data_IF_965796224617
#
_entry.id   IF_965796224617
#
_cell.length_a   1.000
_cell.length_b   1.000
_cell.length_c   1.000
_cell.angle_alpha   90.00
_cell.angle_beta   90.00
_cell.angle_gamma   90.00
#
_symmetry.space_group_name_H-M   'P 1'
#
loop_
_entity.id
_entity.type
_entity.pdbx_description
1 polymer ?
#
# COMPACT_ATOMS: atom_id res chain seq x y z
N UNK A 1 -7.25 -23.39 49.94
CA UNK A 1 -6.77 -23.54 48.31
C UNK A 1 -6.86 -22.36 48.23
N UNK A 2 -6.01 -21.40 47.91
CA UNK A 2 -5.98 -20.05 47.60
C UNK A 2 -5.72 -20.26 46.14
N UNK A 3 -6.49 -19.98 44.96
CA UNK A 3 -6.03 -19.46 43.61
C UNK A 3 -4.83 -18.93 44.03
N UNK A 4 -4.04 -18.66 42.54
CA UNK A 4 -2.91 -17.55 42.56
C UNK A 4 -3.78 -16.25 41.30
N UNK A 5 -3.76 -15.17 41.97
CA UNK A 5 -3.94 -14.26 41.24
C UNK A 5 -3.63 -14.19 39.95
N UNK A 6 -4.91 -14.02 38.89
CA UNK A 6 -4.30 -13.96 37.55
C UNK A 6 -3.95 -12.74 37.20
N UNK A 7 -2.16 -13.07 36.85
CA UNK A 7 -2.16 -11.70 36.35
C UNK A 7 -2.96 -11.41 35.07
N UNK A 8 -3.18 -9.93 35.43
CA UNK A 8 -3.39 -9.38 34.43
C UNK A 8 -2.79 -8.61 33.16
N UNK A 9 -2.56 -9.51 32.12
CA UNK A 9 -1.78 -9.49 31.02
C UNK A 9 -1.96 -8.00 30.78
N UNK A 10 -1.50 -6.88 31.08
CA UNK A 10 -1.42 -5.81 30.84
C UNK A 10 -1.20 -5.30 29.60
N UNK A 11 -0.94 -6.50 28.65
CA UNK A 11 -1.32 -6.17 27.35
C UNK A 11 -2.61 -6.48 26.36
N UNK A 12 -3.52 -5.83 26.85
CA UNK A 12 -5.03 -5.38 26.35
C UNK A 12 -5.07 -4.19 25.74
N UNK A 13 -4.04 -4.02 24.88
CA UNK A 13 -3.76 -3.00 24.26
C UNK A 13 -4.70 -2.74 23.04
N UNK A 14 -5.33 -2.24 23.16
CA UNK A 14 -6.94 -1.81 22.00
C UNK A 14 -6.05 -1.87 20.69
N UNK A 15 -6.51 -2.85 20.14
CA UNK A 15 -6.40 -3.28 18.48
C UNK A 15 -5.99 -1.96 17.63
N UNK A 16 -5.35 -1.88 17.13
CA UNK A 16 -4.86 -0.21 16.85
C UNK A 16 -5.61 -0.49 14.86
N UNK A 17 -6.68 0.14 14.95
CA UNK A 17 -7.43 0.09 13.97
C UNK A 17 -6.09 0.63 12.28
N UNK A 18 -6.36 -0.02 11.45
CA UNK A 18 -5.43 0.31 10.12
C UNK A 18 -5.66 1.98 9.48
N UNK A 19 -4.71 2.29 9.63
CA UNK A 19 -4.86 3.90 9.00
C UNK A 19 -4.98 4.28 8.03
N UNK A 20 -5.24 3.54 7.31
CA UNK A 20 -5.74 3.83 5.76
C UNK A 20 -7.64 3.53 5.64
N UNK A 21 -7.77 2.55 6.67
CA UNK A 21 -9.17 2.31 6.95
C UNK A 21 -9.93 3.03 7.64
N UNK A 22 -9.24 3.67 8.72
CA UNK A 22 -9.29 4.88 9.40
C UNK A 22 -10.00 6.61 8.50
N UNK A 23 -9.32 6.69 7.52
CA UNK A 23 -9.05 7.58 6.81
C UNK A 23 -10.04 7.48 5.38
N UNK A 24 -10.68 6.46 5.33
CA UNK A 24 -11.52 5.88 3.91
C UNK A 24 -12.98 7.37 4.00
N UNK A 25 -12.32 7.69 3.06
CA UNK A 25 -13.55 8.72 2.58
C UNK A 25 -13.34 10.46 2.86
N UNK A 26 -12.57 10.37 3.92
CA UNK A 26 -12.40 11.57 4.62
C UNK A 26 -11.05 12.31 3.63
N UNK A 27 -10.07 11.96 3.61
CA UNK A 27 -8.78 11.71 2.51
C UNK A 27 -8.53 10.53 1.68
N UNK A 28 -8.63 9.59 1.96
CA UNK A 28 -8.35 8.25 1.33
C UNK A 28 -9.82 7.99 0.01
N UNK A 29 -9.67 7.49 -1.29
CA UNK A 29 -10.38 6.98 -1.66
C UNK A 29 -10.27 5.63 -1.94
N UNK A 30 -11.20 4.93 -2.32
CA UNK A 30 -10.98 3.13 -2.89
C UNK A 30 -9.96 2.84 -3.62
N UNK A 31 -9.75 1.73 -3.25
CA UNK A 31 -8.39 1.51 -4.64
C UNK A 31 -8.54 0.40 -5.64
N UNK A 32 -10.46 0.09 -5.04
CA UNK A 32 -11.24 -0.49 -6.43
C UNK A 32 -12.48 0.16 -6.81
N UNK A 33 -12.32 1.08 -7.66
CA UNK A 33 -13.90 2.05 -8.26
C UNK A 33 -14.71 1.28 -8.98
N UNK A 34 -15.82 0.72 -8.63
CA UNK A 34 -16.60 -0.11 -9.40
C UNK A 34 -18.13 -0.02 -8.28
N UNK A 35 -18.95 -0.13 -9.08
CA UNK A 35 -20.40 -0.60 -8.83
C UNK A 35 -21.38 -1.37 -9.86
N UNK A 36 -21.54 -2.55 -9.49
CA UNK A 36 -21.85 -3.67 -9.82
C UNK A 36 -23.49 -4.03 -9.39
N UNK A 37 -24.35 -4.69 -9.94
CA UNK A 37 -25.83 -5.36 -8.95
C UNK A 37 -25.00 -6.29 -8.29
N UNK A 38 -26.32 -6.50 -7.34
CA UNK A 38 -25.57 -7.88 -5.82
C UNK A 38 -25.27 -9.06 -6.83
N UNK A 39 -25.80 -9.32 -7.64
CA UNK A 39 -25.25 -11.20 -8.14
C UNK A 39 -24.19 -11.14 -8.96
N UNK A 40 -23.64 -9.51 -9.11
CA UNK A 40 -22.44 -9.95 -10.16
C UNK A 40 -21.17 -9.16 -8.77
N UNK A 41 -21.47 -8.27 -8.46
CA UNK A 41 -20.69 -8.02 -7.30
C UNK A 41 -19.75 -9.06 -6.80
N UNK A 42 -20.37 -10.05 -6.18
CA UNK A 42 -19.25 -11.14 -5.72
C UNK A 42 -18.36 -12.07 -6.50
N UNK A 43 -18.53 -11.86 -7.92
CA UNK A 43 -17.80 -12.59 -9.03
C UNK A 43 -16.74 -11.77 -9.71
N UNK A 44 -17.09 -9.75 -9.52
CA UNK A 44 -16.04 -9.11 -9.82
C UNK A 44 -15.21 -8.93 -8.47
N UNK A 45 -15.73 -8.73 -7.19
CA UNK A 45 -14.82 -8.71 -6.12
C UNK A 45 -13.56 -10.13 -6.06
N UNK A 46 -14.22 -11.14 -6.23
CA UNK A 46 -13.54 -12.69 -6.29
C UNK A 46 -12.28 -12.08 -7.19
N UNK A 47 -12.91 -11.41 -7.91
CA UNK A 47 -11.51 -11.33 -9.57
C UNK A 47 -10.93 -10.31 -9.25
N UNK A 48 -11.40 -9.22 -8.89
CA UNK A 48 -9.97 -8.39 -8.25
C UNK A 48 -9.68 -8.63 -6.95
N UNK A 49 -9.36 -9.41 -6.51
CA UNK A 49 -8.42 -9.77 -4.93
C UNK A 49 -7.85 -10.59 -5.58
N UNK A 50 -8.08 -11.58 -6.21
CA UNK A 50 -7.14 -12.89 -7.48
C UNK A 50 -5.97 -12.29 -8.77
N UNK A 51 -6.65 -11.11 -8.90
CA UNK A 51 -5.71 -10.59 -9.59
C UNK A 51 -4.80 -9.42 -8.93
N UNK A 52 -4.95 -8.67 -8.05
CA UNK A 52 -4.73 -8.02 -7.00
C UNK A 52 -2.97 -8.81 -6.38
N UNK A 53 -3.89 -10.03 -5.82
CA UNK A 53 -2.83 -11.10 -5.26
C UNK A 53 -1.62 -11.67 -6.44
N UNK A 54 -2.16 -11.80 -7.55
CA UNK A 54 -1.34 -12.20 -8.66
C UNK A 54 0.28 -10.98 -8.77
N UNK A 55 -0.81 -9.94 -9.23
CA UNK A 55 0.19 -8.91 -9.37
C UNK A 55 1.07 -8.55 -8.18
N UNK A 56 0.95 -8.75 -7.22
CA UNK A 56 1.85 -8.09 -5.72
C UNK A 56 2.55 -9.13 -5.87
N UNK A 57 2.41 -10.29 -6.55
CA UNK A 57 3.79 -11.57 -6.17
C UNK A 57 4.53 -11.56 -7.51
N UNK A 58 3.81 -10.70 -8.85
CA UNK A 58 4.64 -10.99 -10.26
C UNK A 58 5.43 -9.79 -10.24
N UNK A 59 4.96 -8.72 -9.71
CA UNK A 59 5.47 -7.71 -9.69
C UNK A 59 6.50 -7.28 -8.33
N UNK A 60 6.53 -8.07 -7.17
CA UNK A 60 7.50 -8.04 -5.89
C UNK A 60 9.07 -7.74 -6.80
N UNK A 61 9.32 -6.39 -6.22
CA UNK A 61 10.93 -5.85 -6.55
C UNK A 61 10.67 -5.13 -7.38
N UNK A 62 9.59 -4.42 -7.97
CA UNK A 62 9.50 -3.18 -8.90
C UNK A 62 8.79 -1.91 -8.47
N UNK A 63 8.88 -2.20 -6.89
CA UNK A 63 8.59 -0.91 -6.04
C UNK A 63 7.15 -0.59 -6.22
N UNK A 64 6.13 -1.39 -6.09
CA UNK A 64 4.92 -0.56 -6.81
C UNK A 64 4.53 -0.13 -5.21
N UNK A 65 3.39 1.26 -5.26
CA UNK A 65 3.18 1.94 -4.37
C UNK A 65 1.36 1.46 -4.26
N UNK A 66 0.83 0.94 -5.23
CA UNK A 66 -0.48 0.64 -5.28
C UNK A 66 -1.01 0.01 -6.60
N UNK A 67 -1.81 -0.78 -6.21
CA UNK A 67 -2.74 -1.49 -7.60
C UNK A 67 -3.83 -0.74 -7.60
N UNK A 68 -4.81 0.05 -8.37
CA UNK A 68 -5.93 0.62 -8.23
C UNK A 68 -6.76 0.11 -9.39
N UNK A 69 -8.35 -0.16 -9.11
CA UNK A 69 -8.70 -1.31 -10.29
C UNK A 69 -10.06 -0.19 -10.50
N UNK A 70 -10.22 0.62 -11.78
CA UNK A 70 -11.14 1.07 -12.52
C UNK A 70 -12.50 0.35 -13.47
N UNK A 71 -13.47 -0.37 -13.08
CA UNK A 71 -14.35 -0.66 -14.05
C UNK A 71 -15.54 0.08 -14.31
N UNK A 72 -15.83 0.23 -15.61
CA UNK A 72 -16.66 1.35 -16.06
C UNK A 72 -17.29 0.34 -16.88
N UNK A 73 -18.98 0.04 -17.30
CA UNK A 73 -19.70 -0.95 -17.87
C UNK A 73 -18.91 -1.46 -18.96
N UNK A 74 -17.95 -0.68 -19.80
CA UNK A 74 -17.96 -1.52 -20.94
C UNK A 74 -16.08 -1.65 -20.66
N UNK A 75 -15.26 -1.19 -19.65
CA UNK A 75 -13.73 -0.68 -19.97
C UNK A 75 -13.40 -1.10 -18.37
N UNK A 76 -12.10 -1.83 -18.37
CA UNK A 76 -11.67 -2.08 -17.30
C UNK A 76 -10.14 -1.49 -17.26
N UNK A 77 -9.86 -0.42 -16.41
CA UNK A 77 -8.41 0.35 -16.19
C UNK A 77 -7.72 -0.48 -15.20
N UNK A 78 -6.52 -0.88 -14.91
CA UNK A 78 -5.71 -1.20 -13.80
C UNK A 78 -4.76 0.06 -14.00
N UNK A 79 -4.64 0.81 -12.84
CA UNK A 79 -3.39 1.49 -12.94
C UNK A 79 -2.83 1.36 -11.79
N UNK A 80 -1.20 0.95 -12.47
CA UNK A 80 -0.39 0.65 -11.06
C UNK A 80 0.59 1.50 -11.00
N UNK A 81 0.57 2.35 -9.27
CA UNK A 81 1.97 3.26 -8.98
C UNK A 81 3.04 2.80 -8.68
N UNK A 82 4.17 2.76 -9.55
CA UNK A 82 5.45 2.38 -9.04
C UNK A 82 6.39 3.63 -8.84
N UNK A 83 7.57 3.42 -8.49
CA UNK A 83 8.98 4.51 -8.41
C UNK A 83 9.68 4.15 -9.60
N UNK A 84 9.07 3.21 -10.51
CA UNK A 84 10.73 2.52 -11.55
C UNK A 84 9.45 2.07 -12.48
N UNK A 85 8.99 3.13 -13.55
CA UNK A 85 7.79 3.02 -14.60
C UNK A 85 8.92 2.08 -15.56
N UNK A 86 9.86 2.59 -15.77
CA UNK A 86 11.01 1.91 -16.94
C UNK A 86 10.96 0.36 -16.71
N UNK A 87 11.07 -0.10 -15.87
CA UNK A 87 10.83 -1.76 -15.38
C UNK A 87 10.02 -2.48 -15.89
N UNK A 88 8.65 -1.96 -15.61
CA UNK A 88 7.56 -2.19 -16.18
C UNK A 88 6.78 -2.34 -17.29
N UNK A 89 7.22 -0.93 -18.09
CA UNK A 89 7.15 -0.63 -19.56
C UNK A 89 7.91 -1.48 -20.44
N UNK A 90 9.11 -1.49 -20.21
CA UNK A 90 10.46 -2.38 -20.33
C UNK A 90 10.57 -1.66 -22.09
N UNK A 91 11.80 -2.13 -23.09
CA UNK A 91 12.16 -1.88 -23.90
C UNK A 91 10.78 -1.90 -24.93
N UNK A 92 10.34 -0.41 -25.64
CA UNK A 92 9.65 -0.48 -26.67
C UNK A 92 8.17 -0.71 -26.25
N UNK A 93 7.75 -0.54 -25.22
CA UNK A 93 6.40 -1.49 -23.88
C UNK A 93 5.91 -2.89 -24.09
N UNK A 94 7.28 -3.62 -24.82
CA UNK A 94 7.12 -4.68 -24.63
C UNK A 94 6.15 -5.42 -23.32
N UNK A 95 7.33 -5.10 -21.91
CA UNK A 95 6.94 -5.58 -20.73
C UNK A 95 5.61 -4.51 -20.26
N UNK A 96 4.85 -4.13 -20.58
CA UNK A 96 3.52 -3.23 -20.47
C UNK A 96 2.50 -4.02 -21.14
N UNK A 97 2.85 -4.28 -22.78
CA UNK A 97 1.80 -5.77 -23.35
C UNK A 97 2.12 -6.89 -22.88
N UNK A 98 3.20 -7.97 -22.10
CA UNK A 98 3.44 -8.92 -21.58
C UNK A 98 2.65 -8.72 -20.38
N UNK A 99 2.53 -7.70 -19.42
CA UNK A 99 1.61 -7.64 -18.46
C UNK A 99 0.26 -7.60 -18.59
N UNK A 100 -0.40 -6.68 -20.00
CA UNK A 100 -1.47 -7.04 -20.05
C UNK A 100 -2.01 -8.45 -20.98
N UNK A 101 -1.34 -9.12 -21.52
CA UNK A 101 -1.87 -10.56 -21.79
C UNK A 101 -1.54 -11.23 -20.94
N UNK A 102 -0.54 -11.22 -19.84
CA UNK A 102 -0.75 -12.17 -18.37
C UNK A 102 -2.22 -11.72 -17.87
N UNK A 103 -2.18 -10.70 -17.01
CA UNK A 103 -3.62 -10.71 -16.57
C UNK A 103 -4.63 -10.94 -17.35
N UNK A 104 -4.93 -10.78 -18.82
CA UNK A 104 -6.18 -11.51 -19.39
C UNK A 104 -5.56 -12.71 -19.45
N UNK A 105 -4.95 -13.37 -20.00
CA UNK A 105 -4.67 -14.94 -19.44
C UNK A 105 -4.71 -15.51 -18.11
N UNK A 106 -4.54 -15.00 -17.12
CA UNK A 106 -5.08 -15.31 -15.57
C UNK A 106 -6.33 -15.06 -15.57
N UNK A 107 -7.08 -14.23 -16.22
CA UNK A 107 -8.70 -13.88 -15.88
C UNK A 107 -9.55 -15.41 -16.94
N UNK A 108 -8.45 -15.99 -17.87
CA UNK A 108 -9.24 -16.95 -18.38
C UNK A 108 -8.81 -17.97 -17.65
N UNK A 109 -8.01 -18.13 -17.12
CA UNK A 109 -7.55 -19.44 -16.09
C UNK A 109 -8.63 -19.54 -14.93
N UNK A 110 -9.03 -18.48 -14.66
CA UNK A 110 -10.21 -18.08 -13.04
C UNK A 110 -11.51 -18.16 -13.98
N UNK A 111 -11.84 -18.11 -14.87
CA UNK A 111 -12.97 -18.12 -15.64
C UNK A 111 -13.96 -16.81 -15.18
N UNK A 112 -13.08 -15.88 -15.00
CA UNK A 112 -13.56 -14.36 -15.01
C UNK A 112 -14.21 -13.53 -16.22
N UNK A 113 -15.10 -12.82 -15.84
CA UNK A 113 -15.40 -12.26 -17.38
C UNK A 113 -15.05 -11.11 -17.49
N UNK A 114 -14.20 -10.83 -18.91
CA UNK A 114 -13.10 -10.42 -19.78
C UNK A 114 -14.13 -9.02 -19.74
N UNK A 115 -13.20 -8.03 -19.61
CA UNK A 115 -13.75 -6.58 -20.59
C UNK A 115 -13.74 -6.45 -21.78
N UNK A 116 -14.68 -5.93 -22.20
CA UNK A 116 -14.57 -5.80 -24.02
C UNK A 116 -13.26 -4.59 -24.05
N UNK A 117 -12.86 -3.70 -23.49
CA UNK A 117 -11.66 -3.04 -23.22
C UNK A 117 -11.40 -2.65 -22.04
N UNK A 118 -10.07 -3.12 -21.91
CA UNK A 118 -8.58 -3.53 -21.15
C UNK A 118 -7.88 -2.43 -21.36
N UNK A 119 -7.53 -1.20 -20.51
CA UNK A 119 -6.31 -0.47 -20.78
C UNK A 119 -5.52 -0.73 -18.94
N UNK A 120 -4.12 -0.68 -19.29
CA UNK A 120 -3.06 -0.66 -17.99
C UNK A 120 -2.37 0.35 -18.39
N UNK A 121 -2.57 0.96 -17.21
CA UNK A 121 -1.95 2.31 -17.06
C UNK A 121 -0.36 2.32 -15.66
N UNK A 122 0.05 2.94 -16.46
CA UNK A 122 1.55 2.73 -15.35
C UNK A 122 2.25 4.35 -14.98
N UNK A 123 1.58 4.29 -13.50
CA UNK A 123 1.94 5.72 -13.29
C UNK A 123 3.35 5.96 -12.26
N UNK A 124 3.87 7.07 -12.29
CA UNK A 124 5.18 7.15 -11.63
C UNK A 124 4.98 7.75 -10.43
N UNK A 125 5.59 7.50 -9.36
CA UNK A 125 5.65 7.81 -8.09
C UNK A 125 6.97 8.96 -7.49
N UNK A 126 6.69 10.50 -7.81
CA UNK A 126 7.47 11.56 -7.84
C UNK A 126 8.61 11.07 -6.67
N UNK A 127 7.61 10.85 -5.25
CA UNK A 127 8.29 10.91 -3.90
C UNK A 127 8.63 9.24 -3.54
N UNK A 128 9.38 8.76 -3.91
CA UNK A 128 9.00 7.02 -3.43
C UNK A 128 9.49 6.90 -1.73
N UNK A 129 10.35 7.46 -0.82
CA UNK A 129 10.73 7.79 0.08
C UNK A 129 9.44 8.20 0.88
N UNK A 130 8.66 8.53 0.56
CA UNK A 130 7.49 9.50 1.53
C UNK A 130 6.17 8.28 1.03
N UNK A 131 6.60 7.49 0.48
CA UNK A 131 5.68 5.97 0.07
C UNK A 131 5.39 5.23 1.22
N UNK A 132 4.45 4.50 1.69
CA UNK A 132 5.04 3.18 3.07
C UNK A 132 5.29 2.01 1.94
N UNK A 133 4.25 1.89 1.14
CA UNK A 133 4.25 0.83 0.57
C UNK A 133 6.37 0.15 -0.40
N UNK A 134 6.27 1.41 -0.59
CA UNK A 134 7.75 1.11 -1.24
C UNK A 134 9.04 1.11 -0.20
N UNK A 135 8.71 1.92 0.77
CA UNK A 135 9.71 1.64 1.83
C UNK A 135 9.63 0.64 2.37
N UNK A 136 8.49 -0.32 2.66
CA UNK A 136 8.35 -1.41 3.62
C UNK A 136 8.99 -2.55 2.26
N UNK A 137 9.09 -2.27 1.08
CA UNK A 137 9.88 -2.96 0.02
C UNK A 137 10.84 -3.09 0.05
N UNK A 138 11.39 -1.31 0.25
CA UNK A 138 13.24 -1.17 0.42
C UNK A 138 13.64 -1.98 1.67
N UNK A 139 12.91 -2.51 2.76
CA UNK A 139 13.43 -2.74 4.38
C UNK A 139 13.31 -4.72 3.83
N UNK A 140 12.16 -4.77 3.20
CA UNK A 140 12.67 -6.49 3.24
C UNK A 140 13.34 -7.19 2.30
N UNK A 141 13.68 -5.97 1.41
CA UNK A 141 14.97 -6.44 -0.19
C UNK A 141 16.04 -6.21 1.15
N UNK A 142 16.65 -5.43 1.67
CA UNK A 142 17.46 -5.22 2.53
C UNK A 142 17.46 -6.75 3.10
N UNK A 143 16.40 -6.93 3.88
CA UNK A 143 16.49 -8.07 5.12
C UNK A 143 16.63 -9.17 4.22
N UNK A 144 16.52 -8.98 2.96
CA UNK A 144 16.44 -10.61 2.37
C UNK A 144 17.60 -10.68 1.66
N UNK A 145 18.50 -9.26 1.31
CA UNK A 145 20.50 -9.53 0.94
C UNK A 145 20.68 -10.18 2.43
N UNK A 146 20.28 -10.39 3.43
CA UNK A 146 20.70 -10.22 4.73
C UNK A 146 22.01 -9.34 5.34
N UNK A 147 20.78 -7.87 5.18
CA UNK A 147 21.55 -6.94 5.84
C UNK A 147 21.58 -6.97 7.40
N UNK A 148 22.61 -6.11 8.54
CA UNK A 148 21.96 -6.16 9.83
C UNK A 148 20.72 -5.48 9.94
N UNK A 149 19.54 -6.09 10.14
CA UNK A 149 18.44 -5.53 10.35
C UNK A 149 18.27 -3.63 11.22
N UNK A 150 19.29 -3.88 12.15
CA UNK A 150 19.59 -2.53 12.50
C UNK A 150 19.86 -1.46 12.08
N UNK A 151 20.77 -1.74 10.94
CA UNK A 151 21.40 -1.06 9.94
C UNK A 151 20.56 -0.42 8.95
N UNK A 152 19.84 -1.32 8.37
CA UNK A 152 18.85 -1.14 7.57
C UNK A 152 17.61 -0.44 7.88
N UNK A 153 16.83 -0.60 9.28
CA UNK A 153 15.92 0.16 9.70
C UNK A 153 16.45 1.92 9.80
N UNK A 154 17.85 2.04 10.05
CA UNK A 154 18.13 3.15 10.63
C UNK A 154 18.78 3.88 9.75
N UNK A 155 18.96 3.50 8.51
CA UNK A 155 19.60 4.24 7.33
C UNK A 155 18.21 4.76 6.40
N UNK A 156 16.96 3.73 6.21
CA UNK A 156 15.91 3.84 5.74
C UNK A 156 15.41 5.02 6.68
N UNK A 157 14.87 5.27 7.89
CA UNK A 157 14.09 5.68 8.13
C UNK A 157 14.72 7.42 8.37
N UNK A 158 15.99 7.22 8.38
CA UNK A 158 16.88 9.04 8.17
C UNK A 158 16.66 9.21 6.71
N UNK A 159 16.63 8.64 5.39
CA UNK A 159 16.08 8.46 4.19
C UNK A 159 14.78 9.14 3.93
N UNK A 160 13.78 8.20 4.83
CA UNK A 160 12.30 8.67 4.55
C UNK A 160 12.19 10.11 5.22
N UNK A 161 13.10 10.47 6.69
CA UNK A 161 13.07 11.74 7.44
C UNK A 161 13.74 12.93 6.06
N UNK A 162 14.44 12.37 5.61
CA UNK A 162 15.31 13.81 4.51
C UNK A 162 14.07 13.88 3.48
N UNK A 163 12.97 12.40 3.00
CA UNK A 163 11.95 13.07 2.22
C UNK A 163 11.10 14.76 2.36
N UNK A 164 11.20 15.46 1.28
CA UNK A 164 10.37 16.49 1.21
C UNK A 164 8.74 16.00 1.40
N UNK A 165 7.95 17.10 2.70
CA UNK A 165 6.53 16.72 3.15
C UNK A 165 6.59 15.23 4.09
N UNK A 166 7.14 14.74 4.74
CA UNK A 166 7.72 13.90 5.40
C UNK A 166 7.64 14.68 7.48
N UNK A 167 6.77 14.08 8.27
CA UNK A 167 7.00 14.72 9.18
C UNK A 167 7.44 13.76 10.26
N UNK A 168 6.92 12.72 10.37
CA UNK A 168 7.39 11.47 11.12
C UNK A 168 7.21 10.04 10.40
N UNK A 169 8.17 9.19 10.82
CA UNK A 169 7.95 7.68 10.30
C UNK A 169 8.10 6.78 11.87
N UNK A 170 7.36 5.86 11.43
CA UNK A 170 7.50 4.80 12.22
C UNK A 170 7.80 3.16 11.36
N UNK A 171 9.00 2.52 12.12
CA UNK A 171 9.12 1.30 11.36
C UNK A 171 8.97 0.32 12.17
N UNK A 172 8.07 -0.69 12.32
CA UNK A 172 7.98 -1.83 13.37
C UNK A 172 8.93 -3.01 12.38
N UNK A 173 9.78 -4.18 13.05
CA UNK A 173 9.80 -5.30 13.15
C UNK A 173 9.46 -6.52 13.92
N UNK A 174 9.07 -7.63 13.35
CA UNK A 174 8.67 -8.56 14.31
C UNK A 174 8.57 -9.93 13.38
N UNK A 175 9.48 -11.06 14.42
CA UNK A 175 10.06 -11.74 13.89
C UNK A 175 10.99 -12.49 14.65
N UNK A 176 11.96 -13.71 14.03
CA UNK A 176 13.58 -14.16 14.19
C UNK A 176 14.26 -13.34 13.41
N UNK A 177 14.81 -11.93 14.30
CA UNK A 177 15.58 -10.33 14.37
C UNK A 177 16.78 -11.60 13.92
N UNK A 178 17.46 -10.81 13.28
CA UNK A 178 19.24 -11.91 12.87
C UNK A 178 19.59 -13.53 13.01
N UNK A 179 18.23 -14.06 12.99
CA UNK A 179 18.35 -15.64 13.46
C UNK A 179 18.27 -15.98 15.00
N UNK A 180 17.83 -15.17 15.95
CA UNK A 180 17.01 -15.41 17.22
C UNK A 180 16.47 -16.60 17.58
N UNK A 181 16.32 -17.30 18.18
CA UNK A 181 15.57 -18.54 18.26
C UNK A 181 13.87 -17.94 18.55
N UNK A 182 14.23 -16.83 19.52
CA UNK A 182 12.58 -16.32 20.09
C UNK A 182 12.89 -15.40 19.52
N UNK A 183 11.66 -14.67 19.17
CA UNK A 183 10.98 -13.94 17.85
C UNK A 183 11.05 -12.87 19.00
N UNK A 184 11.45 -11.66 18.60
CA UNK A 184 10.88 -10.11 18.92
C UNK A 184 10.72 -8.75 17.53
N UNK A 185 9.80 -8.49 18.75
CA UNK A 185 9.64 -6.75 17.69
C UNK A 185 10.54 -5.84 18.15
N UNK A 186 11.42 -5.29 17.19
CA UNK A 186 11.66 -3.98 17.35
C UNK A 186 11.20 -2.77 16.40
N UNK A 187 11.38 -1.52 17.45
CA UNK A 187 10.81 -0.26 16.76
C UNK A 187 11.55 0.82 16.57
N UNK A 188 11.50 1.58 15.80
CA UNK A 188 12.34 2.87 15.46
C UNK A 188 10.82 3.71 14.87
N UNK A 189 10.74 5.10 15.83
CA UNK A 189 10.13 6.05 15.48
C UNK A 189 10.72 7.60 15.16
N UNK A 190 10.54 8.56 14.86
CA UNK A 190 10.95 9.41 14.43
C UNK A 190 9.43 10.43 14.14
N UNK A 191 10.11 11.86 14.86
CA UNK A 191 9.04 12.54 14.38
C UNK A 191 7.32 12.16 15.37
N UNK A 192 6.31 12.83 14.76
CA UNK A 192 4.88 12.50 15.30
C UNK A 192 4.52 11.93 14.35
N UNK A 193 3.56 10.96 15.20
CA UNK A 193 2.19 9.97 14.08
C UNK A 193 1.30 10.17 14.84
N UNK A 194 0.18 10.85 14.79
CA UNK A 194 -0.79 11.48 15.39
C UNK A 194 -2.22 10.27 14.37
N UNK A 195 -1.88 9.00 15.17
CA UNK A 195 -3.03 8.34 14.62
C UNK A 195 -4.38 8.32 14.86
N UNK A 196 -4.85 8.85 15.78
CA UNK A 196 -6.12 8.88 16.19
C UNK A 196 -7.08 10.40 15.57
N UNK A 197 -5.98 11.40 14.78
CA UNK A 197 -5.82 12.66 14.51
C UNK A 197 -6.82 12.45 12.76
N UNK A 198 -8.22 12.57 12.81
CA UNK A 198 -8.33 11.79 10.87
C UNK A 198 -7.74 12.97 9.98
N UNK A 199 -7.28 13.92 10.09
CA UNK A 199 -6.86 15.43 9.23
C UNK A 199 -5.39 14.83 8.90
N UNK A 200 -4.85 13.87 9.81
CA UNK A 200 -3.45 13.65 9.76
C UNK A 200 -3.68 12.96 8.38
N UNK A 201 -2.45 12.85 7.64
CA UNK A 201 -2.34 12.02 6.01
C UNK A 201 -1.26 11.43 6.89
N UNK A 202 -1.62 10.01 6.57
CA UNK A 202 -0.76 8.90 7.37
C UNK A 202 -1.26 7.76 6.50
N UNK A 203 0.33 7.46 5.94
CA UNK A 203 0.49 5.94 4.65
C UNK A 203 0.95 4.85 5.35
N UNK A 204 0.38 3.85 5.41
CA UNK A 204 0.58 2.66 6.22
C UNK A 204 0.57 1.43 4.95
N UNK A 205 1.55 0.80 5.20
CA UNK A 205 2.22 -0.87 4.55
C UNK A 205 2.82 -1.83 5.49
N UNK A 206 1.56 -3.03 5.42
CA UNK A 206 2.74 -4.50 6.00
C UNK A 206 3.32 -4.85 4.64
N UNK A 207 4.14 -5.52 5.60
CA UNK A 207 5.09 -6.45 4.04
C UNK A 207 5.97 -7.47 4.78
N UNK A 208 6.49 -8.86 4.13
CA UNK A 208 6.66 -9.92 4.75
C UNK A 208 8.10 -9.87 4.02
N UNK A 209 9.46 -10.05 4.65
CA UNK A 209 10.30 -10.34 4.20
C UNK A 209 10.66 -12.17 4.53
N UNK A 210 11.21 -12.57 3.52
CA UNK A 210 11.50 -14.47 3.57
C UNK A 210 12.49 -14.57 3.88
N UNK A 211 13.23 -15.14 4.90
CA UNK A 211 14.23 -15.19 5.23
C UNK A 211 14.64 -16.75 5.30
N UNK A 212 15.75 -17.59 5.32
CA UNK A 212 16.13 -19.17 5.70
C UNK A 212 15.71 -19.18 7.31
N UNK A 213 14.93 -18.66 7.86
CA UNK A 213 15.14 -19.23 8.95
C UNK A 213 13.49 -18.51 9.83
N UNK A 214 12.79 -18.01 8.38
CA UNK A 214 11.78 -17.81 8.68
C UNK A 214 11.05 -16.35 8.45
N UNK A 215 9.89 -16.32 8.23
CA UNK A 215 9.31 -14.79 7.77
C UNK A 215 9.28 -13.62 8.93
N UNK A 216 9.79 -12.60 8.19
CA UNK A 216 10.30 -11.36 9.15
C UNK A 216 8.88 -10.25 8.66
N UNK A 217 7.77 -9.68 9.71
CA UNK A 217 6.63 -9.06 9.08
C UNK A 217 7.27 -7.58 9.74
N UNK A 218 7.05 -6.67 8.47
CA UNK A 218 7.45 -4.96 8.60
C UNK A 218 6.16 -4.44 8.76
N UNK A 219 6.32 -3.33 9.39
CA UNK A 219 5.00 -2.22 9.24
C UNK A 219 5.61 -0.94 9.69
N UNK A 220 5.03 -0.31 8.72
CA UNK A 220 6.02 1.16 7.80
C UNK A 220 4.64 1.89 8.53
N UNK A 221 4.87 3.10 8.93
CA UNK A 221 4.02 4.10 9.38
C UNK A 221 4.64 5.20 8.48
N UNK A 222 3.88 6.75 7.88
CA UNK A 222 4.54 7.30 7.43
C UNK A 222 3.64 8.79 7.40
N UNK A 223 3.83 9.54 8.13
CA UNK A 223 3.25 10.97 8.62
C UNK A 223 3.46 11.91 7.51
N UNK A 224 2.56 12.31 7.00
CA UNK A 224 2.83 13.27 5.76
C UNK A 224 2.23 14.73 6.04
N UNK A 225 1.92 15.02 7.07
CA UNK A 225 1.41 15.95 7.84
C UNK A 225 -0.10 16.37 7.97
N UNK A 226 -0.69 17.44 8.05
CA UNK A 226 -2.33 17.40 8.26
C UNK A 226 -2.58 18.18 7.38
N UNK A 227 -4.03 17.82 6.41
CA UNK A 227 -4.57 18.37 5.43
C UNK A 227 -5.60 18.30 6.39
N UNK A 228 -6.23 20.13 5.48
CA UNK A 228 -6.88 21.08 6.11
C UNK A 228 -7.59 20.95 4.59
N UNK A 229 -8.80 21.10 4.82
CA UNK A 229 -9.98 21.45 3.69
C UNK A 229 -9.56 22.90 3.32
N UNK A 230 -9.77 22.67 1.89
CA UNK A 230 -9.29 23.98 1.20
C UNK A 230 -10.77 24.70 1.42
N UNK A 231 -10.78 25.96 2.10
CA UNK A 231 -11.89 26.15 1.76
C UNK A 231 -13.18 26.91 -0.06
N UNK A 232 -13.43 25.97 -0.07
CA UNK A 232 -14.06 26.43 -1.56
C UNK A 232 -14.48 27.78 -1.45
N UNK A 233 -13.88 29.03 -1.90
CA UNK A 233 -14.01 29.60 -2.30
C UNK A 233 -15.63 29.76 -3.50
N UNK A 234 -16.72 29.95 -2.56
CA UNK A 234 -18.17 29.83 -2.75
C UNK A 234 -18.13 30.94 -4.82
N UNK A 235 -17.63 31.44 -5.15
CA UNK A 235 -16.89 32.34 -6.55
C UNK A 235 -16.97 31.22 -7.39
N UNK A 236 -16.22 30.34 -7.29
CA UNK A 236 -15.32 29.46 -8.01
C UNK A 236 -16.98 28.24 -8.35
N UNK A 237 -17.41 28.33 -8.18
CA UNK A 237 -19.11 26.99 -8.42
C UNK A 237 -20.09 27.87 -9.54
N UNK A 238 -19.81 29.06 -9.15
CA UNK A 238 -20.55 29.90 -10.46
C UNK A 238 -20.32 29.50 -11.59
N UNK A 239 -18.81 29.71 -12.07
CA UNK A 239 -17.98 29.45 -13.17
C UNK A 239 -17.74 28.34 -13.96
N UNK A 240 -18.47 27.14 -13.50
CA UNK A 240 -18.98 26.00 -13.86
C UNK A 240 -20.17 25.47 -14.25
N UNK A 241 -21.29 26.50 -13.76
CA UNK A 241 -22.81 26.21 -14.49
C UNK A 241 -22.92 27.64 -15.84
N UNK A 242 -22.22 27.95 -16.33
CA UNK A 242 -22.59 28.64 -17.80
C UNK A 242 -22.40 27.19 -18.52
N UNK A 243 -23.65 26.74 -19.25
CA UNK A 243 -23.81 25.76 -20.54
C UNK A 243 -23.45 26.62 -21.90
N UNK A 244 -22.53 26.44 -22.35
CA UNK A 244 -22.01 26.70 -23.82
C UNK A 244 -23.03 26.34 -24.76
N UNK A 245 -24.36 27.78 -24.92
CA UNK A 245 -24.89 27.74 -26.07
C UNK A 245 -24.16 27.64 -27.67
#
# INVERSE_FOLDING_TARGET
>A
MDLPPVEKNQNNMSKIVHPYAHRLIILRDWKSRWFADPKKYVTYLKGDVLIRQYLEKKLRGMYISSIEIERSRKATRFIIRTSRPGLLIGRSGEGATKLKEDILKKMDKLKLAKPEDFKLEIVEVSNPEADAAIVAYMIAEGLEKRMPYRRVIKTIIEKVMTARGVEGARIVLGGRLGGADIARTEEIKRGSIPLQTFRADIDFKRERATLSYGVVGIKVWIYRGDIFAKKIDPKSRSQKLTPNS
#
